data_IF_559583661940
#
_entry.id   IF_559583661940
#
_cell.length_a   1.000
_cell.length_b   1.000
_cell.length_c   1.000
_cell.angle_alpha   90.00
_cell.angle_beta   90.00
_cell.angle_gamma   90.00
#
_symmetry.space_group_name_H-M   'P 1'
#
loop_
_entity.id
_entity.type
_entity.pdbx_description
1 polymer ?
#
# COMPACT_ATOMS: atom_id res chain seq x y z
N UNK A 1 35.31 -10.21 -18.83
CA UNK A 1 35.67 -9.26 -19.41
C UNK A 1 34.82 -8.99 -20.71
N UNK A 2 34.40 -7.72 -20.66
CA UNK A 2 33.62 -7.21 -19.38
C UNK A 2 32.53 -5.82 -19.70
N UNK A 3 31.71 -5.46 -18.77
CA UNK A 3 31.08 -4.48 -19.11
C UNK A 3 31.13 -2.87 -19.01
N UNK A 4 30.74 -2.46 -19.60
CA UNK A 4 30.69 -0.92 -19.19
C UNK A 4 29.79 0.10 -19.29
N UNK A 5 29.42 0.80 -18.44
CA UNK A 5 27.85 1.64 -18.46
C UNK A 5 29.07 2.90 -17.78
N UNK A 6 28.59 4.43 -18.42
CA UNK A 6 28.18 5.12 -17.30
C UNK A 6 27.24 5.96 -17.85
N UNK A 7 26.51 7.11 -17.02
CA UNK A 7 25.95 6.96 -15.87
C UNK A 7 24.47 7.63 -15.71
N UNK A 8 23.70 7.30 -15.26
CA UNK A 8 22.50 7.91 -14.51
C UNK A 8 22.70 9.16 -13.63
N UNK A 9 21.46 9.97 -13.63
CA UNK A 9 21.65 10.89 -12.74
C UNK A 9 19.93 11.40 -12.48
N UNK A 10 19.81 12.17 -11.32
CA UNK A 10 18.65 11.70 -10.21
C UNK A 10 17.40 12.58 -10.43
N UNK A 11 16.25 11.98 -10.50
CA UNK A 11 14.72 12.29 -10.30
C UNK A 11 14.44 13.12 -8.75
N UNK A 12 14.03 14.89 -9.30
CA UNK A 12 13.04 15.33 -7.91
C UNK A 12 13.01 16.62 -8.11
N UNK A 13 11.29 16.61 -8.21
CA UNK A 13 10.55 17.90 -7.22
C UNK A 13 9.55 17.77 -7.49
N UNK A 14 8.61 17.55 -6.58
CA UNK A 14 7.10 18.50 -5.70
C UNK A 14 6.21 19.21 -7.39
N UNK A 15 5.32 18.38 -7.81
CA UNK A 15 4.01 18.91 -8.32
C UNK A 15 3.43 19.82 -7.52
N UNK A 16 2.84 20.71 -7.58
CA UNK A 16 2.19 21.39 -7.41
C UNK A 16 1.11 21.89 -7.72
N UNK A 17 0.01 21.77 -6.97
CA UNK A 17 -1.42 21.60 -7.36
C UNK A 17 -2.18 23.18 -7.62
N UNK A 18 -2.46 23.52 -8.25
CA UNK A 18 -3.16 24.89 -8.77
C UNK A 18 -4.72 25.16 -9.50
N UNK A 19 -5.58 24.97 -8.13
CA UNK A 19 -6.64 25.67 -8.22
C UNK A 19 -7.02 26.88 -8.52
N UNK A 20 -7.41 26.84 -9.34
CA UNK A 20 -7.56 28.37 -10.39
C UNK A 20 -9.52 28.76 -9.95
N UNK A 21 -9.47 29.90 -9.17
CA UNK A 21 -11.13 30.15 -8.66
C UNK A 21 -10.86 31.81 -8.74
N UNK A 22 -12.08 32.57 -9.60
CA UNK A 22 -11.85 33.72 -9.89
C UNK A 22 -12.09 34.79 -9.00
N UNK A 23 -11.81 35.81 -8.74
CA UNK A 23 -12.18 37.07 -8.33
C UNK A 23 -11.46 38.41 -8.55
N UNK A 24 -12.73 38.94 -8.80
CA UNK A 24 -12.18 40.85 -9.27
C UNK A 24 -12.52 41.63 -8.70
N UNK A 25 -11.67 42.67 -7.97
CA UNK A 25 -12.02 43.82 -7.73
C UNK A 25 -10.76 44.80 -8.31
N UNK A 26 -11.38 46.04 -8.15
CA UNK A 26 -10.97 47.66 -8.76
C UNK A 26 -10.50 48.56 -7.53
N UNK A 27 -9.66 49.40 -7.98
CA UNK A 27 -8.94 50.00 -6.78
C UNK A 27 -7.96 51.23 -7.15
N UNK A 28 -8.10 52.37 -7.65
CA UNK A 28 -6.79 53.27 -8.17
C UNK A 28 -6.74 54.17 -7.30
N UNK A 29 -5.62 54.59 -7.44
CA UNK A 29 -4.46 55.96 -6.34
C UNK A 29 -3.67 56.50 -7.00
N UNK A 30 -3.41 57.83 -7.52
CA UNK A 30 -2.34 58.46 -7.91
C UNK A 30 -1.92 59.57 -7.29
N UNK A 31 -0.67 60.25 -6.80
CA UNK A 31 -0.55 61.29 -6.09
C UNK A 31 1.12 61.58 -6.87
N UNK A 32 0.95 63.21 -7.26
CA UNK A 32 2.76 63.76 -7.58
C UNK A 32 3.57 64.15 -6.68
N UNK A 33 4.25 64.30 -6.10
CA UNK A 33 5.03 65.61 -5.03
C UNK A 33 6.60 65.82 -5.73
N UNK A 34 6.81 67.21 -5.99
CA UNK A 34 8.29 67.37 -6.07
C UNK A 34 8.25 69.21 -5.46
N UNK A 35 9.56 69.23 -4.76
CA UNK A 35 10.50 69.98 -5.31
C UNK A 35 11.90 71.07 -4.87
N UNK A 36 13.05 70.94 -5.62
CA UNK A 36 13.30 72.31 -5.22
C UNK A 36 14.97 72.25 -4.74
N UNK A 37 16.26 72.94 -6.04
CA UNK A 37 16.60 74.16 -5.35
C UNK A 37 18.23 74.40 -4.94
N UNK A 38 18.76 75.42 -5.37
CA UNK A 38 20.31 75.83 -4.98
C UNK A 38 21.75 75.43 -5.74
N UNK A 39 22.34 76.13 -6.33
CA UNK A 39 22.69 77.54 -7.01
C UNK A 39 24.40 77.66 -6.62
N UNK A 40 24.82 78.39 -7.43
CA UNK A 40 26.31 78.83 -7.51
C UNK A 40 27.41 77.80 -8.26
N UNK A 41 28.46 78.24 -8.46
CA UNK A 41 28.96 79.30 -9.11
C UNK A 41 30.00 79.55 -10.06
N UNK A 42 29.86 80.48 -10.79
CA UNK A 42 30.93 80.40 -12.46
C UNK A 42 32.62 80.20 -12.02
N UNK A 43 33.17 79.87 -13.22
CA UNK A 43 34.54 80.53 -13.99
C UNK A 43 34.83 80.14 -14.83
N UNK A 44 35.33 80.99 -15.84
CA UNK A 44 36.35 80.63 -17.23
C UNK A 44 37.43 80.25 -16.65
N UNK A 45 37.94 79.79 -17.53
CA UNK A 45 38.14 79.27 -19.14
C UNK A 45 39.08 78.15 -19.83
N UNK A 46 39.13 78.18 -20.60
CA UNK A 46 40.35 77.21 -21.76
C UNK A 46 40.90 76.23 -21.35
N UNK A 47 41.22 75.31 -21.43
CA UNK A 47 41.60 74.26 -22.49
C UNK A 47 41.08 73.17 -23.15
N UNK A 48 41.77 72.35 -24.24
CA UNK A 48 41.41 70.87 -24.64
C UNK A 48 41.56 69.89 -24.19
N UNK A 49 40.41 68.94 -23.90
CA UNK A 49 41.19 67.72 -23.60
C UNK A 49 40.34 66.52 -23.91
N UNK A 50 40.85 65.90 -25.56
CA UNK A 50 40.18 64.81 -25.64
C UNK A 50 40.14 63.70 -25.05
N UNK A 51 38.89 63.43 -24.64
CA UNK A 51 38.67 62.06 -23.87
C UNK A 51 37.45 61.27 -24.69
N UNK A 52 38.04 59.57 -24.84
CA UNK A 52 37.55 59.23 -25.56
C UNK A 52 35.92 58.29 -25.40
N UNK A 53 35.04 58.71 -25.97
CA UNK A 53 34.05 58.34 -25.27
C UNK A 53 33.61 56.59 -24.49
N UNK A 54 32.81 56.69 -23.66
CA UNK A 54 33.29 54.97 -23.36
C UNK A 54 31.76 54.51 -23.83
N UNK A 55 32.08 53.41 -24.39
CA UNK A 55 31.05 52.66 -25.04
C UNK A 55 29.70 52.55 -24.01
N UNK A 56 28.63 53.37 -24.32
CA UNK A 56 27.02 53.19 -23.83
C UNK A 56 26.43 50.80 -24.52
N UNK A 57 27.13 50.38 -23.61
CA UNK A 57 26.54 49.59 -23.99
C UNK A 57 24.44 49.53 -23.94
N UNK A 58 23.90 49.26 -24.78
CA UNK A 58 22.72 49.17 -25.06
C UNK A 58 22.22 47.50 -25.02
N UNK A 59 21.52 46.96 -24.26
CA UNK A 59 21.08 45.65 -24.42
C UNK A 59 19.64 46.25 -25.43
N UNK A 60 19.12 45.20 -26.53
CA UNK A 60 17.70 45.22 -26.52
C UNK A 60 17.73 43.77 -27.10
N UNK A 61 16.13 43.71 -26.12
CA UNK A 61 15.71 42.24 -26.46
C UNK A 61 15.10 42.02 -28.33
N UNK A 62 15.15 41.54 -28.55
CA UNK A 62 15.63 40.98 -30.18
C UNK A 62 14.32 39.94 -30.50
N UNK A 63 13.14 39.96 -30.64
CA UNK A 63 12.34 38.69 -30.63
C UNK A 63 12.89 37.44 -32.04
N UNK A 64 12.73 36.71 -31.18
CA UNK A 64 13.20 35.74 -32.46
C UNK A 64 12.28 34.43 -32.70
N UNK A 65 11.77 34.55 -34.13
CA UNK A 65 10.43 33.78 -34.46
C UNK A 65 11.38 32.71 -35.20
N UNK A 66 11.06 31.15 -34.67
CA UNK A 66 11.78 30.06 -35.42
C UNK A 66 11.09 29.57 -36.40
N UNK A 67 11.59 29.47 -37.44
CA UNK A 67 10.58 28.12 -38.68
C UNK A 67 11.52 27.62 -38.50
N UNK A 68 11.05 26.09 -38.30
CA UNK A 68 11.80 24.56 -38.04
C UNK A 68 10.94 24.41 -39.40
N UNK A 69 11.94 24.19 -40.26
CA UNK A 69 11.36 23.95 -41.51
C UNK A 69 11.36 22.10 -41.95
N UNK A 70 10.30 21.97 -42.13
CA UNK A 70 9.84 20.57 -41.77
C UNK A 70 8.50 20.05 -40.90
N UNK A 71 9.11 21.46 -40.11
CA UNK A 71 8.25 21.29 -38.99
C UNK A 71 6.35 21.01 -39.12
N UNK A 72 5.51 21.44 -38.51
CA UNK A 72 4.12 21.34 -38.08
C UNK A 72 4.15 22.95 -37.37
N UNK A 73 2.64 23.40 -37.68
CA UNK A 73 2.65 24.65 -37.04
C UNK A 73 2.44 24.79 -35.66
N UNK A 74 2.23 25.57 -34.65
CA UNK A 74 1.24 25.19 -33.49
C UNK A 74 0.03 25.01 -33.42
N UNK A 75 -0.53 25.43 -34.28
CA UNK A 75 -2.19 25.13 -34.36
C UNK A 75 -2.52 23.41 -35.15
N UNK A 76 -1.47 23.46 -35.90
CA UNK A 76 -1.34 21.82 -36.64
C UNK A 76 -0.84 20.60 -35.65
N UNK A 77 -0.25 21.36 -34.78
CA UNK A 77 0.60 20.24 -33.55
C UNK A 77 -1.05 20.23 -32.47
N UNK A 78 -1.11 21.46 -32.45
CA UNK A 78 -2.59 21.15 -31.55
C UNK A 78 -3.62 20.45 -32.16
N UNK A 79 -4.11 20.58 -33.18
CA UNK A 79 -5.31 19.42 -33.87
C UNK A 79 -4.37 18.25 -33.83
N UNK A 80 -3.30 17.55 -34.31
CA UNK A 80 -2.93 16.68 -34.16
C UNK A 80 -3.31 15.51 -33.26
N UNK A 81 -2.86 16.58 -31.98
CA UNK A 81 -2.70 16.14 -30.25
C UNK A 81 -4.54 16.41 -30.13
N UNK A 82 -4.80 17.08 -30.06
CA UNK A 82 -6.70 16.81 -29.80
C UNK A 82 -7.46 15.48 -30.62
N UNK A 83 -6.81 15.11 -31.69
CA UNK A 83 -7.23 14.11 -32.72
C UNK A 83 -6.94 12.60 -31.80
N UNK A 84 -5.21 13.09 -31.72
CA UNK A 84 -4.82 11.65 -30.46
C UNK A 84 -5.31 11.52 -29.57
N UNK A 85 -5.81 12.50 -28.47
CA UNK A 85 -6.97 12.06 -27.45
C UNK A 85 -8.21 11.62 -27.84
N UNK A 86 -8.52 12.04 -29.00
CA UNK A 86 -9.86 11.52 -29.40
C UNK A 86 -9.60 9.81 -30.25
N UNK A 87 -8.78 9.74 -30.68
CA UNK A 87 -8.18 8.32 -31.00
C UNK A 87 -8.47 7.16 -29.59
N UNK A 88 -7.03 8.07 -28.97
CA UNK A 88 -7.09 7.14 -27.56
C UNK A 88 -8.49 7.05 -26.43
N UNK A 89 -8.83 7.70 -26.91
CA UNK A 89 -10.99 7.65 -25.68
C UNK A 89 -11.55 6.70 -26.32
N UNK A 90 -11.43 6.53 -27.92
CA UNK A 90 -12.08 5.79 -28.69
C UNK A 90 -11.48 4.14 -28.27
N UNK A 91 -10.34 3.83 -28.71
CA UNK A 91 -9.73 2.80 -28.32
C UNK A 91 -9.77 2.41 -26.24
N UNK A 92 -9.99 3.06 -25.37
CA UNK A 92 -10.00 3.31 -24.38
C UNK A 92 -11.76 2.66 -24.06
N UNK A 93 -12.58 3.72 -25.15
CA UNK A 93 -14.10 2.97 -24.79
C UNK A 93 -13.81 1.72 -25.26
N UNK A 94 -13.70 1.06 -25.86
CA UNK A 94 -13.27 -0.10 -26.86
C UNK A 94 -13.41 -0.95 -25.79
N UNK A 95 -11.90 -0.49 -25.55
CA UNK A 95 -11.22 -1.83 -24.54
C UNK A 95 -12.19 -2.46 -22.90
N UNK A 96 -12.88 -0.94 -22.52
CA UNK A 96 -13.13 -1.02 -21.10
C UNK A 96 -14.63 -1.53 -21.80
N UNK A 97 -15.36 -1.52 -22.53
CA UNK A 97 -16.61 -2.34 -23.27
C UNK A 97 -16.43 -3.84 -23.27
N UNK A 98 -15.35 -3.74 -24.17
CA UNK A 98 -15.01 -5.60 -24.49
C UNK A 98 -14.53 -6.24 -22.98
N UNK A 99 -13.79 -5.98 -22.16
CA UNK A 99 -13.72 -6.28 -20.69
C UNK A 99 -15.15 -6.40 -19.71
N UNK A 100 -16.09 -5.75 -20.45
CA UNK A 100 -17.11 -5.81 -19.72
C UNK A 100 -17.99 -7.15 -20.38
N UNK A 101 -18.01 -6.86 -21.33
CA UNK A 101 -18.26 -8.18 -22.05
C UNK A 101 -17.81 -9.33 -21.80
N UNK A 102 -16.64 -9.58 -21.49
CA UNK A 102 -15.85 -10.84 -21.21
C UNK A 102 -16.14 -11.25 -19.70
N UNK A 103 -16.34 -10.07 -18.99
CA UNK A 103 -16.85 -10.13 -17.79
C UNK A 103 -18.11 -10.80 -17.28
N UNK A 104 -19.15 -10.39 -18.20
CA UNK A 104 -20.29 -11.19 -18.26
C UNK A 104 -20.20 -12.41 -18.34
N UNK A 105 -19.36 -12.87 -19.68
CA UNK A 105 -18.86 -14.62 -20.27
C UNK A 105 -18.54 -15.43 -19.17
N UNK A 106 -17.18 -14.79 -18.49
CA UNK A 106 -16.55 -15.16 -17.48
C UNK A 106 -17.49 -15.59 -16.39
N UNK A 107 -18.26 -14.35 -15.86
CA UNK A 107 -19.53 -14.76 -14.41
C UNK A 107 -20.31 -15.83 -14.79
N UNK A 108 -20.83 -16.23 -16.27
CA UNK A 108 -21.75 -17.03 -16.84
C UNK A 108 -20.70 -18.69 -16.88
N UNK A 109 -20.10 -18.92 -17.02
CA UNK A 109 -19.42 -20.19 -16.99
C UNK A 109 -18.83 -19.97 -15.50
N UNK A 110 -18.59 -19.57 -14.96
CA UNK A 110 -18.04 -19.72 -13.21
C UNK A 110 -19.27 -19.92 -12.24
N UNK A 111 -19.74 -19.14 -12.57
CA UNK A 111 -21.35 -19.34 -11.71
C UNK A 111 -22.24 -20.77 -12.14
N UNK A 112 -22.41 -20.95 -13.21
CA UNK A 112 -22.99 -21.87 -13.62
C UNK A 112 -22.06 -23.67 -13.41
N UNK A 113 -21.08 -23.12 -13.29
CA UNK A 113 -19.97 -24.13 -12.91
C UNK A 113 -20.18 -24.76 -11.56
N UNK A 114 -20.23 -23.29 -10.49
CA UNK A 114 -20.26 -23.10 -9.24
C UNK A 114 -21.56 -23.91 -8.84
N UNK A 115 -22.57 -23.86 -9.51
CA UNK A 115 -24.37 -24.13 -9.23
C UNK A 115 -24.03 -25.60 -8.91
N UNK A 116 -23.44 -26.12 -9.81
CA UNK A 116 -23.50 -27.40 -10.17
C UNK A 116 -22.07 -28.63 -8.77
N UNK A 117 -21.38 -27.76 -8.81
CA UNK A 117 -20.44 -28.08 -8.07
C UNK A 117 -20.61 -27.59 -6.58
N UNK A 118 -19.86 -26.41 -5.96
CA UNK A 118 -19.57 -25.97 -4.35
C UNK A 118 -20.97 -25.63 -4.21
N UNK A 119 -22.02 -25.09 -4.54
CA UNK A 119 -22.72 -24.35 -4.33
C UNK A 119 -24.12 -25.43 -4.34
N UNK A 120 -24.32 -26.09 -4.80
CA UNK A 120 -25.65 -27.46 -4.92
C UNK A 120 -26.00 -27.12 -3.80
N UNK A 121 -25.79 -27.28 -2.15
CA UNK A 121 -26.49 -27.07 -0.76
C UNK A 121 -27.00 -26.14 -0.96
N UNK A 122 -26.10 -25.01 -0.99
CA UNK A 122 -26.44 -23.05 -0.42
C UNK A 122 -27.76 -22.66 -1.27
N UNK A 123 -28.40 -23.23 -2.26
CA UNK A 123 -29.34 -22.90 -3.03
C UNK A 123 -30.71 -23.75 -2.73
N UNK A 124 -31.65 -23.97 -2.92
CA UNK A 124 -32.87 -24.70 -3.39
C UNK A 124 -33.00 -24.75 -4.44
N UNK A 125 -33.31 -26.34 -5.04
CA UNK A 125 -32.97 -26.87 -6.03
C UNK A 125 -33.86 -25.84 -7.13
N UNK A 126 -35.46 -25.29 -7.23
CA UNK A 126 -36.13 -24.19 -7.34
C UNK A 126 -35.42 -22.82 -7.94
N UNK A 127 -34.45 -22.40 -7.21
CA UNK A 127 -33.55 -21.04 -7.19
C UNK A 127 -32.79 -21.77 -8.41
N UNK A 128 -32.10 -22.44 -8.13
CA UNK A 128 -31.16 -23.23 -8.90
C UNK A 128 -31.28 -23.16 -10.20
N UNK A 129 -32.12 -23.88 -10.32
CA UNK A 129 -32.93 -23.80 -11.72
C UNK A 129 -33.56 -22.57 -12.54
N UNK A 130 -33.75 -21.68 -11.45
CA UNK A 130 -34.23 -20.05 -11.90
C UNK A 130 -33.06 -19.53 -12.76
N UNK A 131 -31.71 -19.46 -11.61
CA UNK A 131 -30.64 -18.62 -11.65
C UNK A 131 -29.55 -19.73 -13.11
N UNK A 132 -29.96 -20.59 -13.13
CA UNK A 132 -29.36 -21.01 -14.67
C UNK A 132 -30.20 -20.78 -15.86
N UNK A 133 -31.35 -20.79 -15.76
CA UNK A 133 -32.12 -20.26 -16.82
C UNK A 133 -31.69 -18.95 -17.04
N UNK A 134 -31.62 -17.98 -16.37
CA UNK A 134 -30.77 -16.60 -16.33
C UNK A 134 -29.47 -16.78 -16.76
N UNK A 135 -29.05 -17.38 -16.31
CA UNK A 135 -27.41 -17.85 -17.47
C UNK A 135 -27.20 -18.13 -18.10
N UNK A 136 -28.15 -19.00 -19.15
CA UNK A 136 -28.78 -19.12 -20.44
C UNK A 136 -29.26 -17.87 -21.06
N UNK A 137 -30.18 -17.29 -20.66
CA UNK A 137 -30.63 -16.22 -21.11
C UNK A 137 -30.04 -15.23 -21.33
N UNK A 138 -28.87 -14.76 -20.73
CA UNK A 138 -27.81 -14.13 -20.78
C UNK A 138 -26.56 -14.97 -22.02
N UNK A 139 -26.12 -15.87 -21.48
CA UNK A 139 -25.57 -16.42 -22.72
C UNK A 139 -26.12 -16.50 -23.91
N UNK A 140 -27.18 -16.84 -24.74
CA UNK A 140 -27.68 -16.93 -25.98
C UNK A 140 -28.26 -15.23 -26.21
N UNK A 141 -28.18 -14.45 -25.11
CA UNK A 141 -28.33 -12.69 -25.64
C UNK A 141 -27.10 -12.70 -26.26
N UNK A 142 -25.60 -12.73 -25.20
CA UNK A 142 -24.53 -12.41 -25.84
C UNK A 142 -24.04 -12.66 -27.51
N UNK A 143 -24.47 -13.72 -27.59
CA UNK A 143 -24.41 -14.30 -28.94
C UNK A 143 -25.67 -13.76 -30.32
N UNK A 144 -26.22 -13.13 -30.11
CA UNK A 144 -27.47 -12.57 -30.71
C UNK A 144 -27.43 -11.00 -30.29
N UNK A 145 -28.61 -10.49 -29.58
CA UNK A 145 -28.74 -9.06 -29.58
C UNK A 145 -27.70 -7.89 -28.76
N UNK A 146 -26.46 -9.20 -27.96
CA UNK A 146 -25.68 -8.19 -27.08
C UNK A 146 -24.32 -8.20 -27.79
N UNK A 147 -24.11 -8.57 -29.33
CA UNK A 147 -22.96 -8.67 -29.65
C UNK A 147 -22.09 -7.06 -29.64
N UNK A 148 -22.64 -6.10 -29.73
CA UNK A 148 -21.67 -4.56 -29.93
C UNK A 148 -22.98 -3.70 -29.16
N UNK A 149 -23.07 -4.19 -28.05
CA UNK A 149 -23.63 -3.49 -26.84
C UNK A 149 -22.85 -2.90 -26.20
N UNK A 150 -23.28 -1.67 -25.44
CA UNK A 150 -22.78 -1.09 -25.31
C UNK A 150 -22.27 -1.06 -23.50
N UNK A 151 -21.77 -0.63 -22.98
CA UNK A 151 -20.54 -0.80 -21.69
C UNK A 151 -21.28 -1.07 -20.25
N UNK A 152 -22.55 0.19 -20.47
CA UNK A 152 -23.75 -0.19 -19.47
C UNK A 152 -24.63 -0.70 -19.35
N UNK A 153 -24.75 -1.66 -20.73
CA UNK A 153 -25.31 -2.53 -21.01
C UNK A 153 -24.99 -3.75 -20.57
N UNK A 154 -24.19 -4.14 -20.81
CA UNK A 154 -22.76 -5.69 -19.79
C UNK A 154 -23.22 -5.19 -18.10
N UNK A 155 -22.67 -4.13 -17.72
CA UNK A 155 -22.90 -4.10 -16.47
C UNK A 155 -24.43 -4.23 -16.05
N UNK A 156 -25.46 -4.01 -16.41
CA UNK A 156 -26.31 -3.67 -15.69
C UNK A 156 -26.87 -5.52 -16.14
N UNK A 157 -26.50 -6.20 -17.00
CA UNK A 157 -26.32 -7.90 -16.99
C UNK A 157 -25.72 -8.49 -16.12
N UNK A 158 -24.54 -7.77 -15.92
CA UNK A 158 -23.56 -8.92 -14.66
C UNK A 158 -24.13 -8.41 -13.30
N UNK A 159 -24.69 -7.55 -13.31
CA UNK A 159 -25.17 -6.44 -11.81
C UNK A 159 -26.97 -7.33 -11.68
N UNK A 160 -27.73 -7.93 -12.71
CA UNK A 160 -29.06 -8.55 -12.65
C UNK A 160 -28.19 -9.95 -11.93
N UNK A 161 -27.32 -10.93 -12.81
CA UNK A 161 -27.44 -11.99 -12.81
C UNK A 161 -26.22 -11.94 -10.95
N UNK A 162 -25.66 -11.12 -10.91
CA UNK A 162 -24.82 -10.69 -8.84
C UNK A 162 -26.13 -10.39 -7.92
N UNK A 163 -26.97 -10.52 -8.22
CA UNK A 163 -28.55 -10.51 -7.69
C UNK A 163 -29.04 -11.64 -6.81
N UNK A 164 -28.60 -12.87 -8.24
CA UNK A 164 -29.25 -13.76 -8.08
C UNK A 164 -27.91 -14.60 -6.82
N UNK A 165 -26.88 -14.62 -7.76
CA UNK A 165 -25.23 -15.61 -7.54
C UNK A 165 -24.86 -15.16 -5.85
N UNK A 166 -24.42 -13.79 -5.60
CA UNK A 166 -24.17 -12.86 -5.19
C UNK A 166 -24.63 -13.80 -3.42
N UNK A 167 -25.94 -13.71 -3.31
CA UNK A 167 -26.36 -14.03 -2.00
C UNK A 167 -26.42 -15.96 -1.65
N UNK A 168 -26.09 -16.70 -2.78
CA UNK A 168 -25.54 -17.81 -2.81
C UNK A 168 -24.07 -18.14 -2.41
N UNK A 169 -23.15 -17.65 -2.90
CA UNK A 169 -21.78 -17.47 -2.77
C UNK A 169 -21.24 -17.01 -1.78
N UNK A 170 -22.30 -15.56 -0.91
CA UNK A 170 -22.07 -15.68 0.45
C UNK A 170 -22.17 -16.48 1.69
N UNK A 171 -23.63 -17.34 1.25
CA UNK A 171 -23.90 -18.66 2.39
C UNK A 171 -22.49 -19.78 1.91
N UNK A 172 -21.93 -20.08 0.82
CA UNK A 172 -21.17 -20.93 1.04
C UNK A 172 -19.86 -19.81 1.52
N UNK A 173 -19.48 -18.68 1.47
CA UNK A 173 -18.11 -18.10 1.74
C UNK A 173 -18.35 -18.46 3.07
N UNK A 174 -19.66 -17.61 3.91
CA UNK A 174 -19.91 -17.98 5.10
C UNK A 174 -19.56 -19.20 5.70
N UNK A 175 -20.67 -20.35 4.92
CA UNK A 175 -20.36 -21.22 5.50
C UNK A 175 -18.94 -22.08 5.97
N UNK A 176 -17.80 -21.33 5.09
CA UNK A 176 -16.44 -22.11 4.92
C UNK A 176 -15.78 -21.27 5.65
N UNK A 177 -15.90 -19.50 5.54
CA UNK A 177 -14.94 -19.22 6.38
C UNK A 177 -15.53 -19.52 8.19
N UNK A 178 -16.87 -19.56 8.71
CA UNK A 178 -16.79 -19.56 10.11
C UNK A 178 -16.21 -20.52 10.91
N UNK A 179 -16.04 -21.34 10.63
CA UNK A 179 -15.25 -22.82 11.48
C UNK A 179 -13.78 -21.94 11.99
N UNK A 180 -13.19 -21.26 10.96
CA UNK A 180 -11.78 -20.68 11.26
C UNK A 180 -12.11 -19.53 12.55
N UNK A 181 -12.69 -18.88 12.32
CA UNK A 181 -13.53 -17.42 12.57
C UNK A 181 -13.68 -18.11 14.14
N UNK A 182 -14.51 -18.82 14.60
CA UNK A 182 -15.29 -19.77 15.58
C UNK A 182 -13.53 -19.74 16.52
N UNK A 183 -13.16 -20.86 15.84
CA UNK A 183 -11.76 -21.07 16.45
C UNK A 183 -11.06 -20.25 17.55
N UNK A 184 -11.00 -19.22 16.55
CA UNK A 184 -10.55 -17.53 16.30
C UNK A 184 -10.58 -17.28 17.62
N UNK A 185 -11.73 -17.11 18.08
CA UNK A 185 -12.74 -16.42 19.00
C UNK A 185 -12.33 -17.89 20.17
N UNK A 186 -12.73 -18.73 20.06
CA UNK A 186 -12.32 -19.83 21.30
C UNK A 186 -11.01 -19.65 21.39
N UNK A 187 -10.01 -19.74 20.80
CA UNK A 187 -8.53 -19.20 21.64
C UNK A 187 -8.64 -18.10 22.19
N UNK A 188 -9.18 -17.05 21.55
CA UNK A 188 -8.96 -15.76 22.13
C UNK A 188 -9.74 -15.83 24.10
N UNK A 189 -10.90 -16.40 23.68
CA UNK A 189 -11.45 -16.91 24.71
C UNK A 189 -10.63 -17.37 25.86
N UNK A 190 -10.08 -18.69 25.73
CA UNK A 190 -9.19 -19.53 26.52
C UNK A 190 -8.00 -19.08 27.21
N UNK A 191 -7.40 -18.16 26.33
CA UNK A 191 -6.31 -17.52 26.61
C UNK A 191 -6.52 -16.50 27.86
N UNK A 192 -7.35 -15.80 27.45
CA UNK A 192 -7.81 -14.44 28.42
C UNK A 192 -8.21 -15.53 29.81
N UNK A 193 -9.09 -16.26 29.76
CA UNK A 193 -9.54 -17.04 30.74
C UNK A 193 -8.32 -17.94 31.54
N UNK A 194 -7.38 -18.56 31.08
CA UNK A 194 -6.29 -18.97 31.47
C UNK A 194 -5.46 -17.91 31.88
N UNK A 195 -5.21 -16.87 30.94
CA UNK A 195 -4.15 -15.52 31.67
C UNK A 195 -5.30 -15.26 33.46
N UNK A 196 -6.72 -15.03 33.42
CA UNK A 196 -7.10 -14.73 34.28
C UNK A 196 -6.92 -15.20 35.58
N UNK A 197 -6.71 -16.96 35.59
CA UNK A 197 -7.28 -18.06 36.65
C UNK A 197 -5.54 -18.14 36.82
N UNK A 198 -4.77 -18.06 36.00
CA UNK A 198 -3.10 -18.24 36.42
C UNK A 198 -2.68 -17.44 37.45
N UNK A 199 -1.80 -18.81 38.28
CA UNK A 199 -1.36 -18.11 39.32
C UNK A 199 0.22 -17.92 38.74
N UNK A 200 0.72 -17.41 38.05
CA UNK A 200 2.06 -16.70 36.99
C UNK A 200 1.93 -15.83 37.97
N UNK A 201 3.36 -15.75 38.43
CA UNK A 201 3.91 -14.04 38.97
C UNK A 201 3.91 -13.06 37.91
N UNK A 202 3.94 -13.18 36.58
CA UNK A 202 3.31 -12.14 36.01
C UNK A 202 2.40 -11.48 35.87
N UNK A 203 0.99 -11.87 36.94
CA UNK A 203 -0.51 -11.58 36.72
C UNK A 203 -0.73 -11.13 38.59
N UNK A 204 0.48 -11.40 39.18
CA UNK A 204 0.12 -11.44 40.92
C UNK A 204 -0.12 -9.74 41.05
N UNK A 205 0.02 -8.53 40.25
CA UNK A 205 -0.41 -7.01 40.55
C UNK A 205 -2.16 -6.83 40.36
N UNK A 206 -2.03 -7.65 38.92
CA UNK A 206 -3.42 -7.32 38.77
C UNK A 206 -4.90 -7.55 39.53
N UNK A 207 -5.54 -6.71 40.01
CA UNK A 207 -6.62 -7.11 41.24
C UNK A 207 -7.83 -8.35 40.52
N UNK A 208 -8.41 -8.83 41.92
CA UNK A 208 -8.63 -10.25 42.16
C UNK A 208 -10.12 -9.64 41.41
N UNK A 209 -10.87 -7.96 41.35
CA UNK A 209 -11.78 -7.92 40.78
C UNK A 209 -11.66 -7.27 39.33
N UNK A 210 -10.18 -7.21 39.27
CA UNK A 210 -10.10 -7.02 37.66
C UNK A 210 -9.75 -8.43 37.07
N UNK A 211 -9.64 -9.21 37.84
CA UNK A 211 -8.89 -10.40 36.96
C UNK A 211 -10.83 -10.87 36.40
N UNK A 212 -11.96 -10.45 37.91
CA UNK A 212 -13.08 -11.75 37.74
C UNK A 212 -14.25 -10.52 36.65
N UNK A 213 -13.81 -9.67 35.77
CA UNK A 213 -14.02 -9.03 35.03
C UNK A 213 -13.73 -9.71 33.99
N UNK A 214 -12.37 -10.03 33.40
CA UNK A 214 -11.97 -10.96 32.49
C UNK A 214 -12.63 -11.71 31.79
N UNK A 215 -12.95 -12.74 33.47
CA UNK A 215 -13.75 -13.74 33.44
C UNK A 215 -15.04 -14.10 32.89
N UNK A 216 -15.72 -12.95 33.57
CA UNK A 216 -17.19 -12.57 33.16
C UNK A 216 -17.09 -12.46 31.54
N UNK A 217 -16.51 -11.45 31.25
CA UNK A 217 -16.25 -11.25 29.51
C UNK A 217 -15.83 -12.35 28.72
N UNK A 218 -15.44 -12.61 29.27
CA UNK A 218 -15.03 -14.33 28.65
C UNK A 218 -16.56 -15.77 29.14
N UNK A 219 -17.06 -15.41 29.65
CA UNK A 219 -18.20 -16.58 29.45
C UNK A 219 -18.95 -15.80 29.16
N UNK A 220 -19.32 -14.57 29.24
CA UNK A 220 -20.38 -13.43 27.99
C UNK A 220 -19.83 -13.58 26.75
N UNK A 221 -18.81 -13.69 26.51
CA UNK A 221 -18.57 -13.85 24.49
C UNK A 221 -18.64 -15.64 24.05
N UNK A 222 -18.32 -16.24 24.98
CA UNK A 222 -18.43 -17.91 25.07
C UNK A 222 -20.21 -18.16 24.93
N UNK A 223 -20.93 -17.87 25.79
CA UNK A 223 -22.55 -17.95 25.90
C UNK A 223 -23.34 -17.14 24.40
N UNK A 224 -22.53 -16.13 24.33
CA UNK A 224 -23.43 -15.02 23.39
C UNK A 224 -22.58 -16.68 21.46
N UNK A 225 -21.46 -16.71 21.87
CA UNK A 225 -20.95 -17.89 20.99
C UNK A 225 -21.48 -18.93 20.32
N UNK A 226 -22.14 -19.58 21.68
CA UNK A 226 -23.14 -20.83 21.66
C UNK A 226 -24.12 -20.94 21.47
N UNK A 227 -25.06 -19.57 21.93
CA UNK A 227 -26.22 -19.27 20.76
C UNK A 227 -26.46 -19.17 19.52
N UNK A 228 -25.69 -18.06 19.48
CA UNK A 228 -25.84 -18.12 18.00
C UNK A 228 -25.19 -19.49 16.78
N UNK A 229 -24.36 -20.07 17.15
CA UNK A 229 -24.15 -21.30 16.53
C UNK A 229 -25.05 -22.05 16.71
N UNK A 230 -25.68 -22.14 17.83
CA UNK A 230 -27.20 -22.81 18.18
C UNK A 230 -28.30 -22.64 17.01
N UNK A 231 -28.57 -21.60 17.24
CA UNK A 231 -29.22 -20.67 15.96
C UNK A 231 -28.97 -20.81 14.75
N UNK A 232 -27.45 -21.04 14.06
CA UNK A 232 -26.91 -21.30 12.76
C UNK A 232 -27.43 -23.13 12.43
N UNK A 233 -27.02 -23.69 13.52
CA UNK A 233 -26.60 -25.04 13.28
C UNK A 233 -28.27 -25.36 12.99
N UNK A 234 -29.31 -24.59 13.33
CA UNK A 234 -30.62 -24.93 12.79
C UNK A 234 -31.34 -24.91 11.57
N UNK A 235 -30.61 -24.30 11.32
CA UNK A 235 -30.91 -23.46 9.69
C UNK A 235 -30.31 -24.56 8.43
N UNK A 236 -31.21 -24.50 7.47
CA UNK A 236 -30.11 -25.37 6.34
C UNK A 236 -29.20 -23.78 5.44
N UNK A 237 -28.35 -25.18 4.74
CA UNK A 237 -27.07 -24.36 4.25
C UNK A 237 -27.17 -23.05 3.15
N UNK A 238 -28.98 -23.20 2.95
CA UNK A 238 -29.80 -22.21 1.66
C UNK A 238 -30.54 -20.49 2.12
N UNK A 239 -30.69 -21.44 3.61
CA UNK A 239 -30.90 -20.02 4.10
C UNK A 239 -29.99 -18.72 4.53
N UNK A 240 -30.30 -17.69 4.76
CA UNK A 240 -29.37 -16.53 5.09
C UNK A 240 -29.03 -16.74 6.67
N UNK A 241 -27.51 -16.70 6.48
CA UNK A 241 -26.89 -16.74 7.52
C UNK A 241 -27.20 -16.30 9.13
N UNK A 242 -27.04 -16.42 10.33
CA UNK A 242 -27.72 -15.64 11.49
C UNK A 242 -26.63 -15.46 12.21
N UNK A 243 -25.02 -16.26 11.94
CA UNK A 243 -24.12 -16.20 12.58
C UNK A 243 -22.89 -15.72 11.24
N UNK A 244 -22.66 -14.62 11.31
CA UNK A 244 -21.62 -13.85 10.14
C UNK A 244 -19.93 -13.94 10.90
N UNK A 245 -19.43 -14.25 10.20
CA UNK A 245 -18.13 -14.13 10.02
C UNK A 245 -17.58 -12.66 10.36
N UNK A 246 -17.99 -11.97 9.53
CA UNK A 246 -17.75 -10.43 10.22
C UNK A 246 -18.22 -10.31 12.30
N UNK A 247 -19.08 -10.89 12.22
CA UNK A 247 -20.06 -10.28 13.34
C UNK A 247 -18.67 -11.35 15.05
N UNK A 248 -18.24 -12.51 14.34
CA UNK A 248 -17.36 -13.19 15.32
C UNK A 248 -15.97 -12.08 15.61
N UNK A 249 -15.81 -11.86 14.40
CA UNK A 249 -14.87 -11.26 14.29
C UNK A 249 -14.57 -9.88 15.22
N UNK A 250 -15.90 -9.32 14.68
CA UNK A 250 -16.11 -7.74 16.37
C UNK A 250 -16.58 -8.34 17.90
N UNK A 251 -16.79 -9.41 17.72
CA UNK A 251 -17.06 -9.69 18.98
C UNK A 251 -15.48 -10.25 19.82
N UNK A 252 -14.62 -10.93 18.63
CA UNK A 252 -13.40 -11.17 19.00
C UNK A 252 -12.65 -10.15 19.77
N UNK A 253 -12.20 -9.07 18.84
CA UNK A 253 -11.68 -7.58 18.73
C UNK A 253 -12.80 -6.51 20.12
N UNK A 254 -13.66 -6.76 20.41
CA UNK A 254 -14.40 -6.53 21.84
C UNK A 254 -13.97 -7.16 22.78
N UNK A 255 -13.84 -8.06 22.67
CA UNK A 255 -13.14 -9.15 23.70
C UNK A 255 -12.04 -8.88 23.85
N UNK A 256 -11.13 -9.13 23.47
CA UNK A 256 -9.43 -8.05 23.20
C UNK A 256 -9.14 -6.66 23.29
N UNK A 257 -10.25 -5.73 23.32
CA UNK A 257 -10.09 -4.37 23.88
C UNK A 257 -10.85 -3.98 25.17
N UNK A 258 -10.94 -5.01 25.34
CA UNK A 258 -11.63 -5.69 27.24
C UNK A 258 -10.50 -5.95 27.96
N UNK A 259 -10.46 -7.11 27.80
CA UNK A 259 -9.28 -8.33 28.15
C UNK A 259 -7.91 -7.51 28.20
N UNK A 260 -7.16 -7.00 27.15
CA UNK A 260 -5.79 -6.95 27.16
C UNK A 260 -5.62 -5.80 27.69
N UNK A 261 -6.12 -4.30 28.02
CA UNK A 261 -6.15 -3.66 28.67
C UNK A 261 -5.65 -3.91 30.47
N UNK A 262 -6.34 -5.04 30.75
CA UNK A 262 -5.83 -5.65 32.09
C UNK A 262 -5.26 -6.44 32.06
N UNK A 263 -4.92 -7.23 31.37
CA UNK A 263 -4.21 -8.31 31.19
C UNK A 263 -2.78 -8.43 30.93
N UNK A 264 -2.58 -7.12 30.30
CA UNK A 264 -1.22 -6.45 30.18
C UNK A 264 -1.13 -5.29 30.77
N UNK A 265 -1.52 -5.00 31.94
CA UNK A 265 -1.44 -4.26 32.66
C UNK A 265 0.19 -4.51 33.04
N UNK A 266 0.97 -3.08 33.37
CA UNK A 266 2.17 -2.89 33.82
C UNK A 266 2.39 -3.53 35.71
N UNK A 267 3.28 -3.81 35.99
CA UNK A 267 3.81 -4.23 37.36
C UNK A 267 4.55 -2.97 38.15
N UNK A 268 3.49 -2.81 39.65
CA UNK A 268 3.97 -1.29 40.16
C UNK A 268 5.83 -1.50 40.40
N UNK A 269 5.88 -0.07 39.89
CA UNK A 269 7.38 -0.17 39.94
C UNK A 269 7.82 0.32 41.53
N UNK A 270 8.42 -0.48 42.08
CA UNK A 270 9.26 -0.46 43.84
C UNK A 270 9.52 0.90 43.84
N UNK A 271 9.01 1.36 44.91
CA UNK A 271 9.64 3.07 45.07
C UNK A 271 11.22 2.89 44.99
N UNK A 272 11.80 3.64 44.85
CA UNK A 272 13.42 4.26 45.19
C UNK A 272 13.69 4.09 46.41
N UNK A 273 14.11 3.15 47.50
CA UNK A 273 14.68 3.72 48.92
C UNK A 273 15.59 4.54 48.62
N UNK A 274 15.31 5.92 49.63
CA UNK A 274 16.25 7.04 49.21
C UNK A 274 17.59 6.17 49.71
N UNK A 275 18.09 7.08 48.58
CA UNK A 275 19.69 6.22 49.16
C UNK A 275 20.84 7.05 49.76
N UNK A 276 21.27 6.47 51.15
CA UNK A 276 22.03 7.75 52.36
C UNK A 276 23.17 8.25 51.85
N UNK A 277 23.30 9.65 51.62
CA UNK A 277 24.13 10.55 51.13
C UNK A 277 25.65 9.99 51.33
N UNK A 278 26.55 9.56 50.30
CA UNK A 278 27.67 8.64 50.79
C UNK A 278 28.61 10.25 51.20
N UNK A 279 29.29 9.84 52.27
CA UNK A 279 30.35 11.40 52.61
C UNK A 279 31.36 10.72 51.94
N UNK A 280 32.22 12.11 50.68
CA UNK A 280 33.02 12.36 49.80
C UNK A 280 34.13 12.35 51.05
N UNK A 281 35.31 11.24 50.53
CA UNK A 281 36.61 11.51 51.22
C UNK A 281 37.53 11.42 50.29
N UNK A 282 38.47 12.45 49.79
CA UNK A 282 39.30 12.76 48.50
C UNK A 282 40.53 12.41 49.41
N UNK A 283 41.93 11.78 48.39
CA UNK A 283 42.76 11.96 48.32
C UNK A 283 43.56 12.02 46.94
N UNK A 284 44.84 13.31 46.91
CA UNK A 284 44.76 13.54 45.81
C UNK A 284 46.06 12.80 44.98
N UNK A 285 46.30 12.53 43.87
CA UNK A 285 47.17 13.98 43.11
C UNK A 285 47.55 13.74 41.83
N UNK A 286 47.35 14.53 41.24
CA UNK A 286 48.15 15.30 40.11
C UNK A 286 48.84 14.29 39.01
N UNK A 287 48.58 14.78 37.22
CA UNK A 287 49.44 14.80 36.53
C UNK A 287 49.17 14.98 35.26
N UNK A 288 49.68 16.15 34.75
CA UNK A 288 49.59 16.68 33.23
C UNK A 288 50.76 15.63 32.29
N UNK A 289 50.75 15.92 31.05
CA UNK A 289 49.73 16.78 30.03
C UNK A 289 49.84 16.61 28.63
N UNK A 290 49.42 17.11 27.93
CA UNK A 290 48.99 16.74 26.40
C UNK A 290 49.93 15.50 25.55
N UNK A 291 49.17 15.21 24.77
CA UNK A 291 49.59 15.44 23.28
C UNK A 291 48.48 14.46 22.48
N UNK A 292 47.75 14.58 21.27
CA UNK A 292 47.35 14.10 20.14
C UNK A 292 48.52 14.69 18.92
N UNK A 293 48.80 13.81 17.83
CA UNK A 293 47.90 13.15 16.90
C UNK A 293 47.83 12.24 15.71
N UNK A 294 46.94 12.02 15.74
CA UNK A 294 46.34 11.17 14.22
C UNK A 294 47.36 10.34 13.39
N UNK A 295 46.74 9.55 12.49
CA UNK A 295 46.95 8.75 11.32
C UNK A 295 47.47 7.14 11.42
N UNK A 296 46.94 6.25 11.12
CA UNK A 296 47.19 5.90 9.66
C UNK A 296 48.41 4.87 9.23
N UNK A 297 48.25 3.38 9.22
CA UNK A 297 48.56 2.67 8.04
C UNK A 297 47.75 1.06 8.09
N UNK A 298 47.88 0.41 6.87
CA UNK A 298 47.54 -0.98 6.49
C UNK A 298 48.74 -0.63 5.57
N UNK A 299 49.27 -2.24 5.88
CA UNK A 299 49.11 -3.09 4.28
C UNK A 299 48.47 -4.11 4.45
N UNK A 300 47.91 -5.00 3.47
CA UNK A 300 48.06 -6.74 3.56
C UNK A 300 49.72 -7.23 2.92
N UNK A 301 50.23 -8.44 3.19
CA UNK A 301 49.08 -10.03 2.98
C UNK A 301 50.62 -10.88 3.28
N UNK A 302 50.14 -12.01 2.96
CA UNK A 302 50.40 -12.87 2.25
C UNK A 302 50.03 -14.42 2.45
N UNK A 303 50.23 -15.26 1.47
CA UNK A 303 50.26 -16.81 1.57
C UNK A 303 51.14 -17.17 1.94
N UNK A 304 52.08 -18.34 1.56
CA UNK A 304 51.03 -19.92 2.30
C UNK A 304 52.50 -21.31 2.25
N UNK A 305 51.48 -22.39 2.42
CA UNK A 305 52.39 -23.57 2.47
C UNK A 305 52.00 -24.91 2.94
N UNK A 306 51.82 -26.23 1.81
CA UNK A 306 52.41 -27.28 2.43
C UNK A 306 53.15 -27.84 3.99
N UNK A 307 52.89 -28.99 3.54
CA UNK A 307 52.18 -30.14 3.40
C UNK A 307 52.43 -31.46 4.23
N UNK A 308 51.88 -32.52 3.96
CA UNK A 308 52.23 -34.27 3.93
C UNK A 308 51.75 -34.67 5.63
N UNK A 309 51.27 -36.03 5.79
CA UNK A 309 50.98 -37.36 5.04
C UNK A 309 49.81 -38.25 5.57
N UNK A 310 50.03 -39.36 4.27
CA UNK A 310 48.51 -40.61 4.44
C UNK A 310 49.74 -41.70 4.05
N UNK A 311 49.77 -42.87 3.15
CA UNK A 311 47.81 -43.25 2.83
C UNK A 311 48.11 -44.81 4.13
N UNK A 312 47.69 -45.92 3.13
CA UNK A 312 46.85 -46.70 2.59
C UNK A 312 45.86 -47.36 2.73
N UNK A 313 45.37 -48.39 2.05
CA UNK A 313 44.85 -48.18 0.43
C UNK A 313 43.94 -49.65 -0.05
N UNK A 314 43.83 -49.81 -1.40
CA UNK A 314 42.95 -50.98 -2.03
C UNK A 314 41.60 -50.81 -2.06
N UNK A 315 40.81 -51.16 -2.76
CA UNK A 315 40.95 -51.03 -4.09
C UNK A 315 39.80 -50.44 -5.13
N UNK A 316 39.58 -50.40 -6.66
CA UNK A 316 38.74 -49.97 -7.36
C UNK A 316 38.82 -51.46 -8.59
N UNK A 317 37.85 -51.54 -10.13
CA UNK A 317 36.98 -50.33 -10.20
C UNK A 317 35.92 -50.65 -11.26
N UNK A 318 35.31 -50.15 -12.10
CA UNK A 318 35.05 -49.61 -13.20
C UNK A 318 33.71 -48.95 -13.80
N UNK A 319 34.03 -48.04 -14.57
CA UNK A 319 33.39 -46.96 -16.10
C UNK A 319 31.60 -47.10 -15.91
N UNK A 320 31.39 -45.80 -15.96
CA UNK A 320 30.65 -45.17 -17.10
C UNK A 320 29.93 -45.73 -18.33
N UNK A 321 29.00 -45.30 -18.95
CA UNK A 321 28.37 -43.98 -19.01
C UNK A 321 26.92 -44.47 -19.80
N UNK A 322 26.39 -42.97 -20.13
CA UNK A 322 25.42 -42.47 -20.65
C UNK A 322 25.59 -42.06 -22.38
N UNK A 323 23.74 -41.07 -22.89
CA UNK A 323 22.80 -41.79 -22.48
C UNK A 323 21.72 -42.18 -24.06
N UNK A 324 20.44 -41.65 -24.48
CA UNK A 324 20.02 -41.05 -25.22
C UNK A 324 19.35 -41.77 -26.17
N UNK A 325 17.88 -41.91 -26.64
CA UNK A 325 16.71 -41.43 -27.20
C UNK A 325 16.07 -42.34 -28.57
N UNK A 326 15.24 -42.08 -29.13
CA UNK A 326 14.15 -41.88 -30.02
C UNK A 326 13.41 -43.33 -30.53
N UNK A 327 12.54 -43.72 -30.28
CA UNK A 327 11.06 -43.78 -31.84
C UNK A 327 11.66 -45.37 -32.14
N UNK A 328 10.85 -46.29 -31.83
CA UNK A 328 9.65 -46.83 -33.32
C UNK A 328 8.59 -46.82 -32.34
#
# INVERSE_FOLDING_TARGET
METDEPPSAPPNAAETDVNMQDTKTDGAGDNNGVPESGDKSAQMDTDVKVEAPKKKVKKTNVPVSEIIYGGLSAADVQKAVEKEFEMALQDRIMEETKDKKNAVEAYVYDMRNKLHDKYHEFVTELDREQVIARLQEVEDWLYEDGEDETKGVYIAKLDELKKLGDPIEERYKEHTERGAVIDQLTYCINSYREAAASSDPKFDHIDLAEKQKVLNECVEAEAWLREKKQHQDTLPKYATPVLLSADIRKRAEALDRFCRPIMTKPKPTKPATPEPPAQSGEAHSQGTENASPARSASPEDNAAGSENQAPPAEAEPMETDKPQTTQT
#
